data_IF_901388477381
#
_entry.id   IF_901388477381
#
_cell.length_a   1.000
_cell.length_b   1.000
_cell.length_c   1.000
_cell.angle_alpha   90.00
_cell.angle_beta   90.00
_cell.angle_gamma   90.00
#
_symmetry.space_group_name_H-M   'P 1'
#
loop_
_entity.id
_entity.type
_entity.pdbx_description
1 polymer ?
#
# COMPACT_ATOMS: atom_id res chain seq x y z
N UNK A 1 16.85 -7.66 -0.67
CA UNK A 1 16.43 -5.97 -0.26
C UNK A 1 15.12 -5.68 -0.99
N UNK A 2 14.34 -4.81 -0.55
CA UNK A 2 13.16 -4.18 -1.24
C UNK A 2 13.50 -2.38 -1.53
N UNK A 3 13.16 -2.20 -2.91
CA UNK A 3 13.41 -0.58 -2.84
C UNK A 3 12.10 -0.25 -3.84
N UNK A 4 11.29 0.74 -3.15
CA UNK A 4 10.04 1.61 -3.96
C UNK A 4 10.53 2.70 -5.07
N UNK A 5 10.07 2.91 -6.12
CA UNK A 5 10.71 3.99 -6.75
C UNK A 5 9.25 4.55 -6.86
N UNK A 6 9.48 5.21 -6.82
CA UNK A 6 7.94 7.01 -7.42
C UNK A 6 8.16 6.76 -8.58
N UNK A 7 6.88 6.18 -9.57
CA UNK A 7 6.47 6.40 -10.92
C UNK A 7 5.51 6.99 -11.21
N UNK A 8 5.43 7.78 -12.20
CA UNK A 8 4.13 7.98 -13.29
C UNK A 8 3.53 6.98 -13.91
N UNK A 9 2.22 6.85 -13.65
CA UNK A 9 1.61 5.54 -14.02
C UNK A 9 1.57 5.66 -15.43
N UNK A 10 1.22 7.23 -16.00
CA UNK A 10 1.33 7.64 -17.19
C UNK A 10 2.42 6.75 -18.36
N UNK A 11 3.76 6.54 -17.79
CA UNK A 11 4.84 6.29 -18.49
C UNK A 11 4.51 4.52 -19.25
N UNK A 12 4.13 3.88 -17.99
CA UNK A 12 3.31 2.76 -18.63
C UNK A 12 2.08 2.86 -19.26
N UNK A 13 0.90 3.57 -19.47
CA UNK A 13 -0.18 3.36 -19.81
C UNK A 13 -0.63 2.91 -21.17
N UNK A 14 0.32 3.08 -22.36
CA UNK A 14 0.46 2.50 -23.37
C UNK A 14 0.12 0.63 -23.31
N UNK A 15 0.80 0.67 -22.33
CA UNK A 15 0.55 -1.24 -22.57
C UNK A 15 -0.41 -1.90 -21.53
N UNK A 16 -1.26 -0.57 -21.21
CA UNK A 16 -2.87 -1.30 -19.77
C UNK A 16 -3.04 -2.31 -20.61
N UNK A 17 -3.43 -2.43 -21.79
CA UNK A 17 -4.42 -3.64 -22.26
C UNK A 17 -3.35 -4.64 -23.12
N UNK A 18 -2.44 -4.86 -22.88
CA UNK A 18 -1.47 -5.86 -22.84
C UNK A 18 -1.77 -6.89 -22.06
N UNK A 19 -1.56 -8.35 -22.39
CA UNK A 19 -1.71 -9.23 -21.61
C UNK A 19 -0.55 -9.68 -20.31
N UNK A 20 -0.54 -9.33 -19.15
CA UNK A 20 0.60 -9.80 -18.26
C UNK A 20 1.26 -11.11 -18.47
N UNK A 21 2.93 -11.01 -18.59
CA UNK A 21 3.25 -11.60 -18.80
C UNK A 21 3.66 -11.78 -20.50
N UNK A 22 2.95 -10.95 -21.30
CA UNK A 22 2.94 -11.19 -22.64
C UNK A 22 2.88 -9.68 -23.38
N UNK A 23 3.86 -8.66 -22.54
CA UNK A 23 3.91 -7.28 -22.74
C UNK A 23 5.17 -7.46 -23.88
N UNK A 24 4.96 -6.03 -24.39
CA UNK A 24 5.85 -5.59 -25.61
C UNK A 24 7.31 -5.47 -25.16
N UNK A 25 8.90 -6.18 -26.01
CA UNK A 25 9.78 -5.42 -25.76
C UNK A 25 10.36 -4.40 -24.96
N UNK A 26 9.71 -3.27 -25.59
CA UNK A 26 9.25 -1.51 -24.96
C UNK A 26 9.34 -1.39 -23.56
N UNK A 27 8.08 -2.16 -22.83
CA UNK A 27 7.67 -2.01 -21.90
C UNK A 27 8.45 -3.36 -20.68
N UNK A 28 9.41 -3.85 -21.41
CA UNK A 28 10.26 -5.07 -20.62
C UNK A 28 11.82 -4.14 -20.57
N UNK A 29 12.15 -3.81 -21.77
CA UNK A 29 13.13 -2.47 -21.73
C UNK A 29 12.93 -1.05 -21.02
N UNK A 30 11.55 -0.65 -20.85
CA UNK A 30 11.48 0.43 -19.69
C UNK A 30 11.88 0.00 -18.43
N UNK A 31 10.97 -0.69 -18.22
CA UNK A 31 11.09 -1.46 -16.63
C UNK A 31 12.07 -2.38 -16.42
N UNK A 32 12.73 -2.80 -16.88
CA UNK A 32 14.25 -2.84 -16.57
C UNK A 32 15.42 -1.62 -16.93
N UNK A 33 15.12 -0.50 -17.35
CA UNK A 33 15.81 0.67 -17.26
C UNK A 33 15.59 1.13 -15.40
N UNK A 34 14.48 0.91 -14.87
CA UNK A 34 14.26 1.43 -13.53
C UNK A 34 15.04 0.31 -12.61
N UNK A 35 15.13 -0.87 -12.81
CA UNK A 35 15.27 -2.36 -12.19
C UNK A 35 17.15 -2.06 -11.90
N UNK A 36 17.43 -2.08 -13.38
CA UNK A 36 19.30 -1.58 -13.14
C UNK A 36 19.44 0.16 -12.76
N UNK A 37 18.68 1.50 -12.91
CA UNK A 37 19.37 2.22 -12.24
C UNK A 37 18.92 1.92 -10.81
N UNK A 38 17.99 1.25 -10.19
CA UNK A 38 18.19 1.06 -8.69
C UNK A 38 19.27 0.16 -8.19
N UNK A 39 19.35 -0.72 -8.99
CA UNK A 39 20.83 -1.93 -8.78
C UNK A 39 21.94 -1.03 -8.62
N UNK A 40 22.05 -0.03 -9.44
CA UNK A 40 23.51 0.94 -9.42
C UNK A 40 23.67 1.74 -8.45
N UNK A 41 22.37 2.55 -7.99
CA UNK A 41 22.28 2.80 -6.63
C UNK A 41 22.62 2.02 -5.00
N UNK A 42 21.96 0.70 -5.31
CA UNK A 42 22.00 -0.07 -4.42
C UNK A 42 23.92 -0.70 -3.91
N UNK A 43 23.97 -0.54 -5.42
CA UNK A 43 25.39 -1.36 -4.79
C UNK A 43 26.74 -0.46 -4.61
N UNK A 44 26.62 1.24 -5.15
CA UNK A 44 26.93 2.23 -4.90
C UNK A 44 27.13 2.32 -3.13
N UNK A 45 25.92 2.30 -2.42
CA UNK A 45 25.51 2.29 -0.59
C UNK A 45 26.06 0.87 -0.34
N UNK A 46 25.97 0.11 -1.06
CA UNK A 46 26.63 -1.37 0.06
C UNK A 46 26.78 -1.92 -0.99
N UNK A 47 28.33 -1.37 -1.45
CA UNK A 47 29.57 -2.17 -2.50
C UNK A 47 29.42 -4.03 -1.44
N UNK A 48 29.64 -3.80 -0.91
CA UNK A 48 29.62 -5.30 -0.06
C UNK A 48 28.82 -6.65 -0.73
N UNK A 49 27.67 -5.85 -1.08
CA UNK A 49 27.32 -6.63 -2.60
C UNK A 49 26.96 -7.52 -3.38
N UNK A 50 28.09 -6.73 -3.98
CA UNK A 50 28.88 -7.02 -5.12
C UNK A 50 29.09 -8.35 -5.76
N UNK A 51 29.01 -8.56 -6.66
CA UNK A 51 28.66 -10.22 -6.91
C UNK A 51 28.07 -11.65 -6.28
N UNK A 52 26.95 -10.76 -5.11
CA UNK A 52 26.41 -11.50 -4.44
C UNK A 52 24.82 -11.37 -4.36
N UNK A 53 24.33 -10.71 -5.77
CA UNK A 53 23.53 -10.86 -6.07
C UNK A 53 22.91 -11.80 -6.68
N UNK A 54 21.90 -12.39 -6.24
CA UNK A 54 21.33 -13.96 -6.58
C UNK A 54 20.67 -13.27 -7.66
N UNK A 55 19.00 -12.86 -7.59
CA UNK A 55 18.26 -12.52 -8.48
C UNK A 55 17.37 -11.14 -8.24
N UNK A 56 17.24 -10.50 -9.09
CA UNK A 56 16.92 -8.95 -9.15
C UNK A 56 15.34 -9.57 -9.53
N UNK A 57 14.30 -8.59 -9.14
CA UNK A 57 13.14 -8.96 -10.01
C UNK A 57 12.27 -7.40 -9.67
N UNK A 58 11.82 -7.02 -10.88
CA UNK A 58 10.97 -5.31 -10.83
C UNK A 58 9.58 -5.60 -11.14
N UNK A 59 8.64 -4.78 -10.49
CA UNK A 59 6.75 -4.56 -10.82
C UNK A 59 7.60 -3.09 -11.72
N UNK A 60 6.28 -2.74 -11.98
CA UNK A 60 5.32 -1.71 -12.31
C UNK A 60 4.24 -1.48 -12.12
N UNK A 61 3.55 0.17 -12.29
CA UNK A 61 2.14 0.07 -12.02
C UNK A 61 1.18 -0.93 -12.26
N UNK A 62 1.66 -0.78 -14.05
CA UNK A 62 0.50 -2.38 -14.64
C UNK A 62 0.65 -3.42 -13.82
N UNK A 63 2.24 -3.84 -13.38
CA UNK A 63 2.05 -5.38 -12.13
C UNK A 63 1.12 -5.29 -11.01
N UNK A 64 1.04 -4.12 -10.43
CA UNK A 64 0.64 -3.79 -9.13
C UNK A 64 -1.16 -3.50 -9.28
N UNK A 65 -1.66 -3.26 -10.23
CA UNK A 65 -3.31 -3.13 -11.04
C UNK A 65 -3.40 -4.12 -10.96
N UNK A 66 -1.96 -5.28 -11.94
CA UNK A 66 -2.78 -6.44 -12.28
C UNK A 66 -3.09 -7.45 -11.02
N UNK A 67 -2.28 -7.69 -10.51
CA UNK A 67 -1.82 -8.19 -9.08
C UNK A 67 -3.33 -8.00 -8.12
N UNK A 68 -3.36 -6.93 -7.82
CA UNK A 68 -3.86 -6.42 -6.31
C UNK A 68 -5.50 -5.43 -6.46
N UNK A 69 -5.52 -4.87 -8.18
CA UNK A 69 -7.04 -4.34 -8.61
C UNK A 69 -6.04 -3.05 -8.15
N UNK A 70 -4.93 -3.02 -7.98
CA UNK A 70 -4.83 -1.00 -7.31
C UNK A 70 -5.20 -0.09 -8.38
N UNK A 71 -5.64 1.10 -8.04
CA UNK A 71 -6.14 2.29 -8.90
C UNK A 71 -5.02 2.84 -9.62
N UNK A 72 -4.81 2.54 -10.66
CA UNK A 72 -3.49 2.96 -11.53
C UNK A 72 -1.87 2.77 -10.85
N UNK A 73 -2.12 1.27 -10.40
CA UNK A 73 -0.87 0.93 -9.49
C UNK A 73 -0.42 1.13 -8.33
N UNK A 74 -1.04 2.19 -7.66
CA UNK A 74 -0.96 2.70 -6.66
C UNK A 74 -0.46 2.05 -5.44
N UNK A 75 0.48 1.66 -4.82
CA UNK A 75 1.34 0.71 -4.05
C UNK A 75 0.95 1.24 -2.40
N UNK A 76 0.31 3.10 -2.36
CA UNK A 76 0.44 3.39 -0.81
C UNK A 76 -1.37 3.94 -1.33
N UNK A 77 -2.47 3.61 -1.86
CA UNK A 77 -3.42 3.97 -1.85
C UNK A 77 -3.70 5.02 -2.55
N UNK A 78 -4.45 6.11 -2.17
CA UNK A 78 -4.95 7.34 -2.92
C UNK A 78 -3.83 8.67 -2.75
N UNK A 79 -3.28 8.78 -3.08
CA UNK A 79 -2.29 10.27 -3.55
C UNK A 79 -2.14 10.95 -1.61
N UNK A 80 -0.88 11.41 -1.63
CA UNK A 80 -0.60 11.91 -0.46
C UNK A 80 -0.48 13.28 -0.74
N UNK A 81 -1.49 14.06 -1.00
CA UNK A 81 -1.36 15.74 -1.37
C UNK A 81 -1.95 16.65 -0.73
N UNK A 82 -1.67 17.89 -1.07
CA UNK A 82 -2.23 18.49 -0.55
C UNK A 82 -4.01 18.80 -0.11
N UNK A 83 -4.30 18.57 -1.11
CA UNK A 83 -6.16 17.99 -0.66
C UNK A 83 -5.99 17.14 -0.29
N UNK A 84 -5.43 16.01 -0.31
CA UNK A 84 -6.43 14.56 1.24
C UNK A 84 -5.71 15.09 2.04
N UNK A 85 -4.73 15.61 2.41
CA UNK A 85 -4.43 15.69 4.00
C UNK A 85 -4.90 17.35 4.42
N UNK A 86 -6.16 18.03 3.79
CA UNK A 86 -6.34 18.91 4.01
C UNK A 86 -7.72 18.68 5.37
N UNK A 87 -7.47 19.71 6.23
CA UNK A 87 -8.25 18.85 7.44
C UNK A 87 -10.17 18.77 7.17
N UNK A 88 -10.44 18.84 6.21
CA UNK A 88 -11.92 18.94 5.67
C UNK A 88 -12.09 17.10 5.20
N UNK A 89 -10.71 16.86 4.03
CA UNK A 89 -11.02 15.74 3.42
C UNK A 89 -10.50 14.98 4.50
N UNK A 90 -9.79 14.89 5.82
CA UNK A 90 -9.38 14.18 6.25
C UNK A 90 -10.47 14.10 7.79
N UNK A 91 -11.60 14.85 8.05
CA UNK A 91 -12.53 14.80 8.52
C UNK A 91 -13.83 14.30 7.82
N UNK A 92 -13.43 14.23 6.41
CA UNK A 92 -14.97 13.49 5.94
C UNK A 92 -14.53 11.96 5.58
N UNK A 93 -13.30 11.37 5.45
CA UNK A 93 -13.10 10.08 5.42
C UNK A 93 -13.47 9.49 6.21
N UNK A 94 -14.93 7.97 6.01
CA UNK A 94 -15.23 7.33 6.57
C UNK A 94 -15.36 6.70 6.07
N UNK A 95 -15.51 5.14 7.16
CA UNK A 95 -15.92 4.11 6.67
C UNK A 95 -17.44 3.39 6.12
N UNK A 96 -18.29 4.40 6.60
CA UNK A 96 -19.50 4.14 6.16
C UNK A 96 -19.79 5.16 5.06
N UNK A 97 -20.59 4.51 3.81
CA UNK A 97 -20.77 4.87 2.79
C UNK A 97 -22.41 5.37 2.50
N UNK A 98 -22.62 6.08 1.66
CA UNK A 98 -23.61 6.80 1.75
C UNK A 98 -24.72 5.62 1.20
N UNK A 99 -24.69 4.22 0.94
CA UNK A 99 -25.41 3.16 0.77
C UNK A 99 -25.87 2.55 1.99
N UNK A 100 -26.55 2.27 2.24
CA UNK A 100 -27.04 0.99 3.32
C UNK A 100 -26.26 -0.03 3.45
N UNK A 101 -25.72 -0.69 4.67
CA UNK A 101 -25.18 -1.89 4.55
C UNK A 101 -23.91 -1.80 4.14
N UNK A 102 -23.25 -0.53 3.32
CA UNK A 102 -22.07 -0.91 2.84
C UNK A 102 -21.08 0.16 3.20
N UNK A 103 -19.98 -1.03 3.88
CA UNK A 103 -18.55 -0.04 4.39
C UNK A 103 -17.39 -0.28 3.49
N UNK A 104 -16.92 0.69 4.12
CA UNK A 104 -15.10 0.51 3.01
C UNK A 104 -14.58 0.06 4.48
N UNK A 105 -13.17 -0.29 4.12
CA UNK A 105 -12.26 -0.69 4.49
C UNK A 105 -10.60 -0.71 4.18
N UNK A 106 -9.37 -0.81 4.01
CA UNK A 106 -8.31 -0.59 3.59
C UNK A 106 -7.56 0.64 3.90
N UNK A 107 -6.69 0.71 3.40
CA UNK A 107 -5.53 1.60 4.01
C UNK A 107 -5.77 3.18 3.63
N UNK A 108 -6.93 3.04 2.79
CA UNK A 108 -7.46 4.68 2.32
C UNK A 108 -8.80 5.46 2.90
N UNK A 109 -9.11 4.28 4.21
CA UNK A 109 -10.15 5.13 5.31
C UNK A 109 -9.09 5.53 6.30
N UNK A 110 -7.61 5.63 6.51
CA UNK A 110 -7.19 6.43 7.03
C UNK A 110 -5.59 7.02 6.44
N UNK A 111 -4.63 6.04 6.26
CA UNK A 111 -3.47 6.42 5.51
C UNK A 111 -2.80 5.22 5.02
N UNK A 112 -1.61 5.56 3.84
CA UNK A 112 -1.16 4.64 3.04
C UNK A 112 -0.60 3.45 4.12
N UNK A 113 -0.47 2.44 3.46
CA UNK A 113 0.44 1.02 4.35
C UNK A 113 -0.39 0.53 5.12
N UNK A 114 0.14 -0.89 5.46
CA UNK A 114 0.11 -1.68 6.20
C UNK A 114 -0.86 -1.00 7.72
N UNK A 115 -0.03 -0.26 8.32
CA UNK A 115 -0.69 0.33 9.59
C UNK A 115 -1.64 1.24 9.40
N UNK A 116 -1.94 1.68 8.15
CA UNK A 116 -3.13 2.48 7.57
C UNK A 116 -4.42 1.41 7.24
N UNK A 117 -4.18 0.15 6.30
CA UNK A 117 -5.13 -0.87 6.39
C UNK A 117 -5.56 -1.10 7.58
N UNK A 118 -4.76 -1.53 8.59
CA UNK A 118 -5.09 -2.18 10.08
C UNK A 118 -6.08 -0.72 10.78
N UNK A 119 -5.49 0.11 10.38
CA UNK A 119 -6.40 1.30 11.17
C UNK A 119 -7.65 1.37 10.40
N UNK A 120 -7.87 1.42 9.02
CA UNK A 120 -9.03 1.24 8.57
C UNK A 120 -9.98 -0.09 8.62
N UNK A 121 -9.41 -0.57 8.65
CA UNK A 121 -10.00 -2.07 9.52
C UNK A 121 -10.65 -2.15 10.90
N UNK A 122 -10.07 -1.31 11.69
CA UNK A 122 -10.62 -1.14 12.95
C UNK A 122 -11.58 0.20 12.87
N UNK A 123 -11.57 1.57 12.15
CA UNK A 123 -12.59 2.28 11.78
C UNK A 123 -13.87 1.27 11.36
N UNK A 124 -13.58 0.86 9.85
CA UNK A 124 -14.39 -0.09 9.34
C UNK A 124 -15.55 -1.14 10.28
N UNK A 125 -14.57 -1.80 11.09
CA UNK A 125 -15.38 -2.59 12.52
C UNK A 125 -15.79 -1.74 13.64
N UNK A 126 -15.60 -0.65 13.75
CA UNK A 126 -16.15 0.38 15.14
C UNK A 126 -17.57 1.87 14.34
N UNK A 127 -17.66 1.57 12.93
CA UNK A 127 -18.57 1.47 11.91
C UNK A 127 -19.86 0.28 12.19
N UNK A 128 -19.59 -0.58 12.14
CA UNK A 128 -20.39 -2.03 11.98
C UNK A 128 -20.88 -2.24 13.25
N UNK A 129 -20.24 -1.85 14.23
CA UNK A 129 -20.59 -3.03 15.39
C UNK A 129 -21.08 -1.34 16.21
N UNK A 130 -20.96 -0.13 15.72
CA UNK A 130 -21.61 0.90 16.70
C UNK A 130 -20.82 1.35 17.84
N UNK A 131 -19.54 1.06 18.36
CA UNK A 131 -19.00 0.93 19.11
C UNK A 131 -17.36 1.13 18.86
N UNK A 132 -16.46 1.98 19.71
CA UNK A 132 -15.18 2.18 19.29
C UNK A 132 -14.46 0.93 20.08
N UNK A 133 -13.96 0.19 18.62
CA UNK A 133 -13.35 -0.84 18.74
C UNK A 133 -11.59 -0.55 19.30
N UNK A 134 -11.03 0.43 19.60
CA UNK A 134 -10.00 1.11 19.82
C UNK A 134 -10.17 0.88 21.43
N UNK A 135 -11.20 1.43 21.67
CA UNK A 135 -11.54 1.24 23.33
C UNK A 135 -11.05 -0.15 23.76
N UNK A 136 -12.30 -0.75 23.04
CA UNK A 136 -12.36 -2.37 23.33
C UNK A 136 -11.20 -3.00 23.07
N UNK A 137 -10.58 -3.10 22.52
CA UNK A 137 -9.21 -3.74 22.73
C UNK A 137 -8.38 -2.93 23.51
N UNK A 138 -7.99 -1.62 23.58
CA UNK A 138 -7.37 -1.60 25.03
C UNK A 138 -7.77 -1.92 26.29
N UNK A 139 -8.85 -2.23 26.39
CA UNK A 139 -9.67 -2.88 27.61
C UNK A 139 -9.21 -4.21 27.47
N UNK A 140 -9.22 -4.73 26.53
CA UNK A 140 -8.80 -6.16 26.59
C UNK A 140 -7.79 -6.36 26.98
N UNK A 141 -6.88 -5.90 26.40
CA UNK A 141 -5.11 -5.68 26.80
C UNK A 141 -4.89 -5.28 28.00
N UNK A 142 -5.38 -4.72 28.70
CA UNK A 142 -4.98 -4.56 30.13
C UNK A 142 -5.47 -5.68 31.14
N UNK A 143 -7.25 -6.56 30.64
CA UNK A 143 -7.35 -7.19 31.55
C UNK A 143 -6.31 -8.66 30.91
N UNK A 144 -5.67 -8.67 29.77
CA UNK A 144 -5.07 -10.00 29.81
C UNK A 144 -3.47 -9.44 30.26
N UNK A 145 -3.06 -8.49 30.28
CA UNK A 145 -1.84 -8.36 31.21
C UNK A 145 -2.17 -8.04 32.87
N UNK A 146 -3.25 -7.75 33.48
CA UNK A 146 -3.53 -8.33 34.78
C UNK A 146 -3.69 -9.73 35.40
N UNK A 147 -4.53 -10.69 34.24
CA UNK A 147 -4.56 -11.56 34.20
C UNK A 147 -3.02 -13.18 34.54
N UNK A 148 -1.86 -12.13 33.74
CA UNK A 148 -0.61 -12.76 33.15
C UNK A 148 0.25 -12.17 34.81
N UNK A 149 -0.21 -11.23 35.24
CA UNK A 149 0.46 -11.06 36.43
C UNK A 149 0.22 -11.61 37.73
N UNK A 150 -1.14 -12.65 37.49
CA UNK A 150 -1.87 -12.87 38.87
C UNK A 150 -1.02 -14.39 38.70
N UNK A 151 -0.55 -15.50 37.90
CA UNK A 151 -0.04 -16.80 37.05
C UNK A 151 1.10 -16.31 37.37
#
# INVERSE_FOLDING_TARGET
>A
MVMLVPTCYEWFEEWRDEPNGKRSSDYETLKSSFVEASLSVVLKLFPQLEGKVDSVTGGSPLTNQFYLAAYQGACYGADHDLGRLHPHAIASIRAQSPIPNLYLTGQDIFVCGLMGAIHGALLCSSAILKRNVYLDLKKLGSRIQAQKKKN
#
